data_IF_727637497539
#
_entry.id   IF_727637497539
#
_cell.length_a   1.000
_cell.length_b   1.000
_cell.length_c   1.000
_cell.angle_alpha   90.00
_cell.angle_beta   90.00
_cell.angle_gamma   90.00
#
_symmetry.space_group_name_H-M   'P 1'
#
loop_
_entity.id
_entity.type
_entity.pdbx_description
1 polymer ?
#
# COMPACT_ATOMS: atom_id res chain seq x y z
N UNK A 1 -21.65 27.08 -12.68
CA UNK A 1 -20.34 27.96 -12.21
C UNK A 1 -19.11 27.28 -11.97
N UNK A 2 -18.29 27.77 -12.48
CA UNK A 2 -16.81 27.22 -12.49
C UNK A 2 -15.94 27.26 -11.31
N UNK A 3 -15.02 25.73 -11.24
CA UNK A 3 -14.59 25.54 -10.37
C UNK A 3 -13.33 26.10 -10.54
N UNK A 4 -12.18 26.56 -9.48
CA UNK A 4 -11.13 26.92 -9.88
C UNK A 4 -10.02 25.41 -10.05
N UNK A 5 -10.77 24.73 -8.91
CA UNK A 5 -9.77 23.63 -8.39
C UNK A 5 -11.04 22.50 -8.20
N UNK A 6 -11.02 21.38 -8.82
CA UNK A 6 -11.73 20.23 -8.66
C UNK A 6 -10.94 19.35 -8.18
N UNK A 7 -11.33 18.34 -7.62
CA UNK A 7 -10.47 17.26 -6.35
C UNK A 7 -11.72 15.81 -7.12
N UNK A 8 -11.24 14.67 -7.63
CA UNK A 8 -11.93 13.70 -7.53
C UNK A 8 -11.35 12.79 -6.29
N UNK A 9 -11.96 12.52 -5.15
CA UNK A 9 -11.45 11.40 -4.30
C UNK A 9 -11.13 11.94 -2.94
N UNK A 10 -11.45 11.74 -1.84
CA UNK A 10 -11.14 12.38 -0.77
C UNK A 10 -10.07 11.77 0.39
N UNK A 11 -9.42 10.37 -0.57
CA UNK A 11 -8.51 9.69 0.18
C UNK A 11 -7.08 10.66 0.38
N UNK A 12 -6.10 10.27 1.06
CA UNK A 12 -4.75 10.76 1.36
C UNK A 12 -4.27 11.68 0.27
N UNK A 13 -3.82 11.58 -1.08
CA UNK A 13 -3.43 12.24 -2.29
C UNK A 13 -4.75 13.40 -2.49
N UNK A 14 -6.17 13.15 -2.37
CA UNK A 14 -7.22 14.22 -2.73
C UNK A 14 -6.73 15.59 -1.01
N UNK A 15 -7.25 14.52 -0.12
CA UNK A 15 -7.25 15.59 1.30
C UNK A 15 -5.64 16.40 1.25
N UNK A 16 -4.19 15.54 0.70
CA UNK A 16 -3.58 16.49 0.73
C UNK A 16 -3.23 17.57 -0.20
N UNK A 17 -3.74 17.53 -1.49
CA UNK A 17 -3.95 18.66 -2.41
C UNK A 17 -4.76 19.64 -2.09
N UNK A 18 -6.16 19.48 -1.54
CA UNK A 18 -6.85 20.39 -0.66
C UNK A 18 -6.66 20.90 0.68
N UNK A 19 -5.89 20.11 1.11
CA UNK A 19 -5.27 21.18 2.48
C UNK A 19 -4.25 22.35 1.85
N UNK A 20 -3.17 22.02 0.56
CA UNK A 20 -2.35 22.51 0.06
C UNK A 20 -3.19 23.70 -0.83
N UNK A 21 -4.24 23.77 -0.72
CA UNK A 21 -4.79 24.77 -1.81
C UNK A 21 -5.68 25.40 -0.58
N UNK A 22 -6.22 24.61 0.61
CA UNK A 22 -6.96 25.30 1.54
C UNK A 22 -5.28 26.45 2.56
N UNK A 23 -4.62 26.23 2.17
CA UNK A 23 -3.52 26.90 2.98
C UNK A 23 -3.39 28.22 2.06
N UNK A 24 -3.23 28.14 1.02
CA UNK A 24 -3.07 29.00 -0.32
C UNK A 24 -4.58 30.09 -0.40
N UNK A 25 -5.90 29.97 0.42
CA UNK A 25 -7.00 30.52 0.15
C UNK A 25 -7.50 30.14 -0.88
N UNK A 26 -6.80 28.77 -2.15
CA UNK A 26 -7.47 28.67 -3.26
C UNK A 26 -9.03 28.34 -3.33
N UNK A 27 -9.41 28.81 -4.19
CA UNK A 27 -11.18 27.92 -4.64
C UNK A 27 -10.83 26.50 -4.83
N UNK A 28 -11.82 25.74 -3.71
CA UNK A 28 -11.44 24.16 -4.45
C UNK A 28 -12.86 23.36 -4.08
N UNK A 29 -12.87 22.31 -4.68
CA UNK A 29 -14.23 21.23 -4.58
C UNK A 29 -13.68 19.55 -4.40
N UNK A 30 -13.91 19.01 -3.53
CA UNK A 30 -13.93 17.49 -3.49
C UNK A 30 -14.57 16.89 -4.01
N UNK A 31 -14.70 15.77 -4.80
CA UNK A 31 -15.57 14.99 -4.78
C UNK A 31 -15.13 13.41 -4.13
N UNK A 32 -16.37 12.85 -3.32
CA UNK A 32 -16.25 11.56 -2.87
C UNK A 32 -17.03 10.97 -2.90
N UNK A 33 -17.14 9.40 -3.59
CA UNK A 33 -18.23 8.72 -3.89
C UNK A 33 -18.44 7.95 -2.67
N UNK A 34 -17.93 7.76 -1.47
CA UNK A 34 -18.35 7.49 -0.18
C UNK A 34 -18.81 8.05 0.78
N UNK A 35 -19.31 8.04 1.51
CA UNK A 35 -19.98 8.90 2.89
C UNK A 35 -18.69 9.28 3.92
N UNK A 36 -17.86 9.13 3.58
CA UNK A 36 -16.65 8.93 4.90
C UNK A 36 -15.40 9.20 3.75
N UNK A 37 -14.73 10.43 4.39
CA UNK A 37 -13.31 10.43 3.68
C UNK A 37 -12.01 9.68 4.27
N UNK A 38 -12.17 8.47 4.25
CA UNK A 38 -11.32 7.57 4.58
C UNK A 38 -10.33 6.97 3.43
N UNK A 39 -10.74 6.76 2.15
CA UNK A 39 -9.92 5.95 1.25
C UNK A 39 -9.09 4.85 2.15
N UNK A 40 -8.16 4.53 1.51
CA UNK A 40 -7.41 3.60 2.18
C UNK A 40 -6.44 3.26 3.32
N UNK A 41 -7.02 4.60 4.30
CA UNK A 41 -6.33 4.55 5.73
C UNK A 41 -7.76 4.56 6.54
N UNK A 42 -7.29 3.10 7.08
CA UNK A 42 -8.35 2.52 7.70
C UNK A 42 -7.73 1.99 9.36
N UNK A 43 -7.57 2.35 10.23
CA UNK A 43 -7.24 1.97 11.34
C UNK A 43 -8.13 1.28 12.12
N UNK A 44 -8.20 0.46 12.88
CA UNK A 44 -9.31 -0.49 14.16
C UNK A 44 -8.11 0.08 15.47
N UNK A 45 -8.62 1.05 16.50
CA UNK A 45 -8.31 0.98 17.62
C UNK A 45 -8.62 -0.10 18.64
N UNK A 46 -7.57 -1.12 19.40
CA UNK A 46 -8.33 -2.06 20.06
C UNK A 46 -7.16 -1.80 21.40
N UNK A 47 -7.88 -2.28 22.47
CA UNK A 47 -7.57 -2.20 23.83
C UNK A 47 -6.97 -3.57 24.05
N UNK A 48 -5.53 -3.63 24.54
CA UNK A 48 -5.12 -4.85 24.74
C UNK A 48 -4.14 -4.51 26.29
N UNK A 49 -4.72 -5.18 27.26
CA UNK A 49 -3.52 -4.84 28.82
C UNK A 49 -3.89 -3.32 29.09
N UNK A 50 -4.95 -2.55 28.81
CA UNK A 50 -5.11 -1.01 29.16
C UNK A 50 -3.82 0.08 28.06
N UNK A 51 -3.66 -1.01 26.99
CA UNK A 51 -2.95 -0.23 26.44
C UNK A 51 -3.85 -0.51 24.91
N UNK A 52 -3.95 0.93 24.13
CA UNK A 52 -4.47 0.97 23.20
C UNK A 52 -3.60 0.53 21.86
N UNK A 53 -3.81 -0.28 20.69
CA UNK A 53 -2.96 -1.10 19.90
C UNK A 53 -3.62 -0.60 18.55
N UNK A 54 -3.19 -0.05 17.68
CA UNK A 54 -3.67 0.68 16.35
C UNK A 54 -3.54 -1.04 15.58
N UNK A 55 -4.58 -1.43 14.93
CA UNK A 55 -4.65 -2.13 13.75
C UNK A 55 -5.20 -1.43 12.52
N UNK A 56 -3.69 -1.57 11.92
CA UNK A 56 -4.12 -1.02 10.08
C UNK A 56 -4.18 -1.81 9.26
N UNK A 57 -5.87 -2.13 8.67
CA UNK A 57 -6.45 -2.28 7.71
C UNK A 57 -5.83 -2.04 6.25
N UNK A 58 -5.51 -0.78 6.32
CA UNK A 58 -5.03 -0.16 5.06
C UNK A 58 -3.53 0.23 5.17
N UNK A 59 -3.29 1.19 4.61
CA UNK A 59 -1.52 2.07 5.38
C UNK A 59 -1.34 1.58 6.36
N UNK A 60 -0.20 1.02 6.54
CA UNK A 60 0.39 1.02 8.37
C UNK A 60 1.71 1.69 8.45
N UNK A 61 2.42 1.96 7.82
CA UNK A 61 3.88 2.29 7.56
C UNK A 61 4.41 3.25 7.04
N UNK A 62 5.13 4.27 7.54
CA UNK A 62 5.88 4.98 6.75
C UNK A 62 7.57 4.97 6.84
N UNK A 63 8.07 5.69 6.03
CA UNK A 63 9.40 5.41 6.15
C UNK A 63 10.22 6.68 6.71
N UNK A 64 11.54 6.28 7.45
CA UNK A 64 11.81 7.76 7.93
C UNK A 64 12.58 8.84 7.01
N UNK A 65 12.78 8.21 5.55
CA UNK A 65 13.20 9.18 4.56
C UNK A 65 12.01 9.59 4.07
N UNK A 66 10.59 9.67 4.59
CA UNK A 66 9.66 10.00 3.58
C UNK A 66 9.61 11.49 4.27
N UNK A 67 10.18 12.56 2.87
CA UNK A 67 10.59 13.98 3.74
C UNK A 67 8.95 13.94 3.82
N UNK A 68 8.24 14.11 2.65
CA UNK A 68 6.51 15.19 2.54
C UNK A 68 6.08 14.66 3.52
N UNK A 69 5.49 13.51 3.76
CA UNK A 69 4.65 12.90 4.93
C UNK A 69 5.37 13.44 6.45
N UNK A 70 6.55 13.33 6.45
CA UNK A 70 7.09 13.80 8.02
C UNK A 70 7.09 15.06 8.04
N UNK A 71 6.78 15.97 7.28
CA UNK A 71 6.78 17.63 7.12
C UNK A 71 5.27 17.58 7.31
N UNK A 72 4.64 17.09 6.90
CA UNK A 72 3.00 16.87 7.37
C UNK A 72 2.19 16.56 8.48
N UNK A 73 3.00 15.27 8.99
CA UNK A 73 2.92 15.02 10.36
C UNK A 73 3.41 15.77 11.63
N UNK A 74 3.97 16.00 11.08
CA UNK A 74 4.57 17.79 12.36
C UNK A 74 3.69 19.10 12.43
N UNK A 75 3.66 19.36 10.81
CA UNK A 75 2.24 20.55 10.89
C UNK A 75 1.08 20.12 11.26
N UNK A 76 0.57 18.95 11.17
CA UNK A 76 -0.46 18.41 12.05
C UNK A 76 -0.20 17.99 13.56
N UNK A 77 0.66 18.31 13.83
CA UNK A 77 1.15 18.08 15.57
C UNK A 77 0.47 16.56 15.42
N UNK A 78 1.30 15.44 14.85
CA UNK A 78 1.20 13.98 14.96
C UNK A 78 2.18 13.48 15.47
N UNK A 79 2.35 12.24 15.93
CA UNK A 79 3.53 11.78 16.45
C UNK A 79 4.07 10.17 15.85
N UNK A 80 5.13 9.56 15.94
CA UNK A 80 5.85 8.07 15.38
C UNK A 80 6.06 7.59 16.29
N UNK A 81 5.63 6.43 16.00
CA UNK A 81 6.59 5.37 17.07
C UNK A 81 7.55 4.25 15.80
N UNK A 82 8.92 4.56 16.10
CA UNK A 82 9.49 2.89 15.61
C UNK A 82 8.52 1.77 15.46
N UNK A 83 8.44 0.97 14.35
CA UNK A 83 8.40 -0.20 14.40
C UNK A 83 8.99 -0.91 15.30
N UNK A 84 8.41 -1.94 16.13
CA UNK A 84 9.66 -2.62 16.74
C UNK A 84 10.58 -3.66 15.93
N UNK A 85 11.93 -3.18 16.30
CA UNK A 85 12.67 -3.81 15.61
C UNK A 85 12.69 -5.47 15.33
N UNK A 86 11.99 -5.84 14.29
CA UNK A 86 12.38 -7.26 13.77
C UNK A 86 13.53 -7.80 13.94
N UNK A 87 13.90 -7.96 15.45
CA UNK A 87 15.79 -8.52 15.32
C UNK A 87 16.10 -9.45 14.73
N UNK A 88 14.37 -10.30 15.01
CA UNK A 88 14.63 -11.60 14.24
C UNK A 88 13.92 -11.61 13.62
N UNK A 89 13.67 -11.78 12.37
CA UNK A 89 13.29 -12.63 11.05
C UNK A 89 13.46 -14.11 11.01
N UNK A 90 12.66 -14.86 10.03
CA UNK A 90 13.16 -16.04 10.61
C UNK A 90 12.25 -16.63 9.23
N UNK A 91 12.68 -17.30 8.46
CA UNK A 91 12.66 -17.98 7.09
C UNK A 91 12.48 -19.22 7.36
N UNK A 92 10.97 -19.90 6.47
CA UNK A 92 10.45 -21.31 6.50
C UNK A 92 10.45 -21.99 5.21
N UNK A 93 11.14 -23.18 5.33
CA UNK A 93 10.98 -23.09 4.04
C UNK A 93 11.75 -25.27 4.45
N UNK A 94 10.74 -25.97 3.51
CA UNK A 94 11.01 -27.76 3.84
C UNK A 94 12.46 -27.94 3.61
N UNK A 95 12.80 -29.01 4.82
CA UNK A 95 14.75 -29.36 4.13
C UNK A 95 15.43 -28.49 4.42
N UNK A 96 14.78 -27.56 5.07
CA UNK A 96 16.12 -26.44 5.46
C UNK A 96 15.88 -25.69 7.35
N UNK A 97 17.34 -25.90 8.24
CA UNK A 97 16.54 -25.08 9.36
C UNK A 97 16.64 -23.50 9.15
N UNK A 98 16.16 -22.91 10.20
CA UNK A 98 16.41 -21.37 10.03
C UNK A 98 17.79 -20.88 9.41
N UNK A 99 18.96 -20.89 10.49
CA UNK A 99 19.68 -20.32 9.94
C UNK A 99 20.34 -20.63 8.42
N UNK A 100 20.36 -21.61 8.03
CA UNK A 100 20.61 -21.78 6.09
C UNK A 100 19.21 -21.69 5.44
N UNK A 101 18.03 -21.50 5.79
CA UNK A 101 17.21 -21.00 5.14
C UNK A 101 17.77 -19.08 5.27
N UNK A 102 17.79 -18.66 6.03
CA UNK A 102 18.29 -17.09 5.82
C UNK A 102 19.80 -16.60 5.37
N UNK A 103 20.53 -17.69 5.81
CA UNK A 103 21.91 -17.92 5.11
C UNK A 103 21.85 -17.63 3.44
N UNK A 104 21.11 -18.43 2.92
CA UNK A 104 20.22 -18.84 1.35
C UNK A 104 19.37 -17.69 0.72
N UNK A 105 18.53 -17.20 1.21
CA UNK A 105 18.05 -16.29 1.02
C UNK A 105 18.34 -15.39 1.21
N UNK A 106 19.48 -14.60 1.92
CA UNK A 106 20.95 -13.72 1.76
C UNK A 106 21.69 -13.87 0.40
N UNK A 107 21.91 -15.05 0.19
CA UNK A 107 22.98 -15.04 -0.76
C UNK A 107 22.06 -15.00 -2.04
N UNK A 108 20.87 -15.34 -2.27
CA UNK A 108 20.10 -15.24 -3.68
C UNK A 108 19.58 -13.85 -3.65
N UNK A 109 19.53 -13.22 -2.58
CA UNK A 109 19.32 -11.93 -2.71
C UNK A 109 20.11 -10.76 -3.00
N UNK A 110 21.28 -11.19 -2.63
CA UNK A 110 22.84 -10.48 -3.05
C UNK A 110 22.98 -10.25 -4.55
N UNK A 111 23.09 -12.05 -5.19
CA UNK A 111 23.27 -12.39 -6.38
C UNK A 111 22.13 -11.41 -7.14
N UNK A 112 20.70 -11.20 -6.94
CA UNK A 112 19.69 -10.39 -8.02
C UNK A 112 20.52 -8.91 -7.56
N UNK A 113 20.23 -8.74 -6.67
CA UNK A 113 20.88 -6.97 -6.17
C UNK A 113 22.30 -6.64 -7.45
N UNK A 114 23.68 -7.51 -7.05
CA UNK A 114 24.53 -7.60 -7.88
C UNK A 114 24.09 -7.97 -9.55
N UNK A 115 23.56 -8.20 -10.06
CA UNK A 115 22.96 -8.64 -11.48
C UNK A 115 22.12 -7.52 -11.93
N UNK A 116 20.94 -6.88 -11.03
CA UNK A 116 19.86 -6.13 -11.23
C UNK A 116 20.52 -5.13 -12.74
N UNK A 117 21.60 -4.81 -12.93
CA UNK A 117 22.29 -3.67 -13.58
C UNK A 117 22.51 -4.08 -15.14
N UNK A 118 22.79 -5.55 -15.10
CA UNK A 118 23.68 -6.02 -16.31
C UNK A 118 22.43 -6.84 -16.89
N UNK A 119 21.01 -6.64 -16.71
CA UNK A 119 20.14 -6.67 -17.36
C UNK A 119 19.20 -5.72 -18.05
N UNK A 120 18.41 -6.45 -18.90
CA UNK A 120 17.44 -4.27 -19.34
C UNK A 120 16.69 -3.87 -18.67
N UNK A 121 16.60 -2.55 -18.79
CA UNK A 121 16.37 -2.00 -17.43
C UNK A 121 14.70 -1.46 -17.31
N UNK A 122 14.08 -2.40 -17.90
CA UNK A 122 12.56 -2.84 -18.04
C UNK A 122 12.34 -4.23 -17.06
N UNK A 123 13.44 -4.48 -16.80
CA UNK A 123 13.19 -6.17 -16.06
C UNK A 123 12.69 -5.91 -14.96
N UNK A 124 11.14 -7.13 -14.37
CA UNK A 124 11.10 -7.05 -12.69
C UNK A 124 11.65 -7.60 -12.28
N UNK A 125 11.60 -7.67 -11.00
CA UNK A 125 12.17 -8.67 -9.96
C UNK A 125 12.12 -9.90 -9.84
N UNK A 126 10.95 -10.02 -10.93
CA UNK A 126 10.49 -11.70 -11.12
C UNK A 126 11.60 -12.03 -12.52
N UNK A 127 11.26 -11.12 -13.35
CA UNK A 127 12.25 -11.46 -14.69
C UNK A 127 13.89 -11.93 -14.44
N UNK A 128 14.35 -10.91 -13.18
CA UNK A 128 15.54 -10.66 -12.92
C UNK A 128 15.57 -12.30 -12.14
N UNK A 129 14.43 -12.76 -11.53
CA UNK A 129 14.65 -14.34 -10.17
C UNK A 129 14.73 -15.18 -11.03
N UNK A 130 13.99 -15.02 -12.47
CA UNK A 130 13.62 -16.77 -13.51
C UNK A 130 14.88 -16.23 -14.59
N UNK A 131 15.41 -15.21 -14.64
CA UNK A 131 16.35 -15.58 -15.75
C UNK A 131 18.06 -15.94 -15.11
N UNK A 132 17.99 -15.53 -13.58
CA UNK A 132 19.74 -16.26 -12.75
C UNK A 132 19.06 -17.23 -11.94
N UNK A 133 18.10 -17.74 -11.50
CA UNK A 133 17.72 -18.99 -10.71
C UNK A 133 17.49 -20.08 -11.39
N UNK A 134 17.67 -21.08 -10.75
CA UNK A 134 17.53 -22.55 -10.91
C UNK A 134 15.71 -22.39 -10.92
N UNK A 135 15.02 -23.54 -10.90
CA UNK A 135 13.86 -23.37 -10.44
C UNK A 135 13.71 -23.73 -8.93
N UNK A 136 14.27 -24.66 -8.77
CA UNK A 136 14.70 -24.55 -7.21
C UNK A 136 15.10 -23.73 -6.25
N UNK A 137 15.98 -22.56 -6.73
CA UNK A 137 16.54 -21.69 -5.72
C UNK A 137 15.58 -20.22 -6.50
N UNK A 138 14.67 -20.67 -7.56
CA UNK A 138 13.25 -19.15 -7.71
C UNK A 138 12.03 -19.55 -6.57
N UNK A 139 12.03 -21.37 -6.98
CA UNK A 139 10.64 -21.23 -5.64
C UNK A 139 11.29 -20.84 -4.24
N UNK A 140 12.69 -20.77 -3.69
CA UNK A 140 12.79 -21.15 -2.45
C UNK A 140 13.05 -19.47 -2.15
N UNK A 141 13.38 -18.81 -3.10
CA UNK A 141 13.52 -17.14 -3.39
C UNK A 141 12.16 -16.43 -2.57
N UNK A 142 11.49 -16.97 -3.72
CA UNK A 142 9.73 -16.39 -3.92
C UNK A 142 8.73 -16.94 -2.51
N UNK A 143 8.98 -18.00 -2.04
CA UNK A 143 8.42 -18.20 -0.67
C UNK A 143 9.28 -17.44 0.37
N UNK A 144 10.59 -17.58 0.30
CA UNK A 144 11.42 -16.87 1.63
C UNK A 144 11.16 -14.80 1.25
N UNK A 145 10.89 -14.25 0.19
CA UNK A 145 10.71 -12.99 0.21
C UNK A 145 9.40 -13.15 0.63
N UNK A 146 9.52 -12.45 1.87
CA UNK A 146 8.13 -11.75 2.55
C UNK A 146 7.10 -10.85 2.04
N UNK A 147 7.25 -9.99 1.47
CA UNK A 147 6.41 -9.71 -0.04
C UNK A 147 6.78 -9.55 -1.42
N UNK A 148 6.36 -10.72 -1.84
CA UNK A 148 6.78 -11.25 -2.84
C UNK A 148 6.10 -10.81 -4.24
N UNK A 149 4.87 -10.72 -3.27
CA UNK A 149 3.53 -10.54 -4.69
C UNK A 149 3.12 -9.36 -4.44
N UNK A 150 4.17 -7.92 -3.27
CA UNK A 150 4.04 -6.25 -3.57
C UNK A 150 4.92 -5.80 -4.54
N UNK A 151 6.57 -7.19 -4.45
CA UNK A 151 7.49 -6.42 -4.99
C UNK A 151 7.76 -7.14 -6.58
N UNK A 152 7.30 -8.78 -7.06
CA UNK A 152 8.01 -9.29 -8.06
C UNK A 152 7.45 -8.59 -9.19
N UNK A 153 6.21 -7.77 -9.74
CA UNK A 153 6.56 -6.69 -10.90
C UNK A 153 6.79 -5.32 -10.96
N UNK A 154 7.48 -5.29 -9.57
CA UNK A 154 8.63 -3.56 -9.89
C UNK A 154 9.65 -4.10 -10.29
N UNK A 155 10.14 -2.78 -11.43
CA UNK A 155 11.17 -2.63 -11.67
C UNK A 155 12.59 -3.37 -10.86
N UNK A 156 13.42 -4.00 -11.73
CA UNK A 156 14.23 -4.55 -10.29
C UNK A 156 15.31 -3.75 -9.92
N UNK A 157 15.67 -2.87 -10.78
CA UNK A 157 16.77 -1.64 -10.43
C UNK A 157 16.15 -0.81 -9.46
N UNK A 158 14.78 -0.26 -9.62
CA UNK A 158 14.44 0.68 -8.54
C UNK A 158 14.54 0.03 -7.51
N UNK A 159 13.56 -1.12 -7.71
CA UNK A 159 13.78 -2.00 -6.02
C UNK A 159 15.03 -2.53 -5.51
N UNK A 160 15.92 -2.78 -5.95
CA UNK A 160 17.15 -2.88 -5.17
C UNK A 160 18.11 -1.66 -4.79
N UNK A 161 17.51 -0.42 -6.00
CA UNK A 161 18.11 0.91 -4.78
C UNK A 161 17.25 1.32 -3.95
N UNK A 162 15.94 0.74 -4.08
CA UNK A 162 15.00 1.43 -2.77
C UNK A 162 15.55 0.86 -1.56
N UNK A 163 15.77 -0.34 -1.84
CA UNK A 163 16.42 -1.25 -0.34
C UNK A 163 17.67 -0.93 -0.09
N UNK A 164 18.21 0.34 -0.38
CA UNK A 164 19.96 0.81 -0.10
C UNK A 164 19.95 1.67 1.28
N UNK A 165 18.62 2.24 1.26
CA UNK A 165 18.25 3.29 1.91
C UNK A 165 18.20 2.61 3.63
N UNK A 166 19.24 3.19 4.29
CA UNK A 166 19.05 3.07 5.22
C UNK A 166 17.74 3.61 6.14
N UNK A 167 17.18 3.45 6.68
CA UNK A 167 16.23 3.89 7.80
C UNK A 167 15.32 3.23 8.75
N UNK A 168 14.27 4.04 9.53
CA UNK A 168 13.60 3.29 9.76
C UNK A 168 12.16 3.34 9.61
N UNK A 169 11.44 1.98 9.85
CA UNK A 169 9.95 2.11 9.52
C UNK A 169 8.91 2.57 11.10
N UNK A 170 8.25 3.44 10.78
CA UNK A 170 7.36 3.91 11.75
C UNK A 170 5.73 3.75 11.52
N UNK A 171 5.27 3.46 12.73
CA UNK A 171 3.76 4.15 12.94
C UNK A 171 3.65 5.25 13.32
N UNK A 172 2.43 5.60 12.49
CA UNK A 172 2.00 6.86 13.51
C UNK A 172 0.92 6.66 14.21
N UNK A 173 1.13 7.44 15.85
CA UNK A 173 1.00 6.88 17.33
C UNK A 173 -0.87 7.09 17.31
N UNK A 174 -1.09 7.52 16.56
CA UNK A 174 -2.49 8.18 16.54
C UNK A 174 -3.61 7.40 15.72
N UNK A 175 -2.85 6.99 14.84
CA UNK A 175 -3.30 5.73 13.63
C UNK A 175 -3.51 7.00 12.30
N UNK A 176 -3.71 5.85 11.07
CA UNK A 176 -3.30 6.69 9.53
C UNK A 176 -4.93 6.88 9.12
N UNK A 177 -6.06 6.55 9.99
CA UNK A 177 -7.05 6.86 9.52
C UNK A 177 -7.30 8.40 10.45
N UNK A 178 -6.86 8.80 11.76
CA UNK A 178 -7.03 9.99 12.24
C UNK A 178 -5.86 10.87 11.70
N UNK A 179 -4.54 10.75 11.56
CA UNK A 179 -3.85 11.84 10.26
C UNK A 179 -5.15 11.98 9.05
N UNK A 180 -5.73 11.39 8.41
CA UNK A 180 -6.73 11.84 7.20
C UNK A 180 -7.50 12.65 7.80
N UNK A 181 -8.17 12.43 8.62
CA UNK A 181 -9.41 12.91 9.76
C UNK A 181 -8.72 14.40 9.71
N UNK A 182 -7.67 14.49 10.94
CA UNK A 182 -6.90 15.71 10.58
C UNK A 182 -6.55 16.88 9.23
N UNK A 183 -6.34 16.12 8.56
CA UNK A 183 -6.20 17.05 6.88
C UNK A 183 -6.94 17.68 6.93
N UNK A 184 -8.61 16.48 6.67
CA UNK A 184 -9.66 16.97 5.91
C UNK A 184 -10.55 17.59 6.72
N UNK A 185 -10.83 18.04 8.02
CA UNK A 185 -10.84 18.45 8.95
C UNK A 185 -11.62 20.29 8.61
N UNK A 186 -10.28 20.89 8.25
CA UNK A 186 -10.43 22.08 8.45
C UNK A 186 -11.15 22.62 6.76
N UNK A 187 -11.30 21.72 5.64
CA UNK A 187 -12.53 21.99 4.87
C UNK A 187 -13.37 20.90 4.49
N UNK A 188 -13.53 20.27 5.52
CA UNK A 188 -15.09 19.17 5.53
C UNK A 188 -16.05 19.81 5.04
N UNK A 189 -16.48 20.98 4.95
CA UNK A 189 -17.66 21.90 3.98
C UNK A 189 -17.23 21.90 2.82
N UNK A 190 -16.18 21.43 2.09
CA UNK A 190 -15.69 21.24 0.79
C UNK A 190 -15.51 20.18 -0.06
N UNK A 191 -16.13 18.77 1.00
CA UNK A 191 -16.22 17.71 0.13
C UNK A 191 -17.39 17.21 0.41
N UNK A 192 -17.44 16.97 -0.89
CA UNK A 192 -19.08 16.52 -1.30
C UNK A 192 -19.06 15.24 -1.44
N UNK A 193 -19.96 14.03 -0.26
CA UNK A 193 -19.73 13.26 -0.28
C UNK A 193 -21.08 12.14 -0.86
N UNK A 194 -20.79 10.84 -1.25
CA UNK A 194 -22.12 10.37 -2.16
C UNK A 194 -21.99 10.42 -3.50
N UNK A 195 -20.80 11.49 -4.02
CA UNK A 195 -20.52 11.82 -5.26
C UNK A 195 -19.51 11.10 -6.43
N UNK A 196 -20.28 10.39 -7.11
CA UNK A 196 -19.47 9.40 -7.86
C UNK A 196 -19.34 10.02 -9.61
N UNK A 197 -17.99 10.35 -9.66
CA UNK A 197 -17.79 10.85 -11.10
C UNK A 197 -17.92 9.29 -11.90
N UNK A 198 -18.47 9.63 -13.08
CA UNK A 198 -18.84 9.21 -14.50
C UNK A 198 -18.06 9.21 -15.48
N UNK A 199 -17.96 10.60 -15.99
CA UNK A 199 -16.61 11.18 -17.05
C UNK A 199 -16.38 12.11 -16.77
N UNK A 200 -15.30 12.43 -17.89
CA UNK A 200 -14.61 13.46 -17.61
C UNK A 200 -14.06 13.95 -19.24
N UNK A 201 -14.81 15.23 -19.55
CA UNK A 201 -14.68 15.76 -20.66
C UNK A 201 -13.71 16.76 -20.96
N UNK A 202 -12.58 16.77 -21.89
CA UNK A 202 -12.52 17.87 -22.09
C UNK A 202 -12.72 19.31 -22.58
N UNK A 203 -13.07 20.56 -22.39
CA UNK A 203 -13.25 21.81 -23.12
C UNK A 203 -12.27 22.69 -23.23
N UNK A 204 -13.12 23.67 -23.55
CA UNK A 204 -12.12 25.27 -24.44
C UNK A 204 -11.08 25.70 -22.92
N UNK A 205 -12.30 25.94 -22.03
CA UNK A 205 -12.27 26.57 -20.75
C UNK A 205 -10.89 25.77 -19.34
N UNK A 206 -11.10 24.37 -19.35
CA UNK A 206 -10.86 23.45 -18.51
C UNK A 206 -11.19 21.66 -18.87
N UNK A 207 -12.13 21.33 -17.84
CA UNK A 207 -13.15 20.44 -17.57
C UNK A 207 -14.36 19.97 -17.33
N UNK A 208 -15.52 19.28 -18.02
CA UNK A 208 -16.51 19.18 -17.86
C UNK A 208 -17.22 17.86 -16.72
N UNK A 209 -17.09 17.38 -16.11
CA UNK A 209 -16.97 16.61 -15.12
C UNK A 209 -18.29 16.23 -14.71
N UNK A 210 -18.94 14.93 -15.25
CA UNK A 210 -20.47 14.20 -14.99
C UNK A 210 -20.18 13.34 -13.91
N UNK A 211 -21.03 13.52 -12.93
CA UNK A 211 -21.57 12.66 -11.93
C UNK A 211 -22.91 12.16 -11.86
N UNK A 212 -22.84 11.26 -11.17
CA UNK A 212 -24.56 10.56 -10.44
C UNK A 212 -25.45 11.72 -10.87
N UNK A 213 -25.11 12.76 -10.00
CA UNK A 213 -26.26 13.61 -9.51
C UNK A 213 -26.21 15.01 -10.75
N UNK A 214 -24.90 15.67 -10.61
CA UNK A 214 -24.59 16.91 -10.85
C UNK A 214 -23.33 16.98 -12.23
N UNK A 215 -23.26 18.14 -13.12
CA UNK A 215 -22.37 18.47 -13.59
C UNK A 215 -21.52 19.55 -13.41
N UNK A 216 -20.25 19.49 -13.19
CA UNK A 216 -19.51 20.62 -12.79
C UNK A 216 -18.31 21.10 -13.95
N UNK A 217 -18.03 22.06 -14.04
CA UNK A 217 -16.73 22.72 -14.48
C UNK A 217 -15.97 22.95 -13.94
N UNK A 218 -14.56 22.49 -14.25
CA UNK A 218 -13.59 23.51 -13.58
C UNK A 218 -12.18 23.65 -14.50
N UNK A 219 -11.37 24.61 -13.99
CA UNK A 219 -10.64 25.20 -14.43
C UNK A 219 -9.40 24.44 -14.89
N UNK A 220 -8.71 23.60 -13.76
CA UNK A 220 -8.19 22.30 -13.23
C UNK A 220 -8.79 21.29 -12.54
N UNK A 221 -8.17 20.11 -12.74
CA UNK A 221 -8.79 18.71 -12.52
C UNK A 221 -7.25 17.67 -11.57
N UNK A 222 -7.74 17.39 -10.56
CA UNK A 222 -7.04 16.34 -10.11
C UNK A 222 -7.50 15.33 -9.63
N UNK A 223 -7.47 13.85 -10.51
CA UNK A 223 -7.82 12.56 -10.08
C UNK A 223 -7.13 11.91 -8.93
N UNK A 224 -7.72 11.78 -7.99
CA UNK A 224 -7.10 11.08 -6.72
C UNK A 224 -7.79 10.24 -6.12
N UNK A 225 -8.20 9.20 -7.56
CA UNK A 225 -8.83 7.80 -6.90
C UNK A 225 -7.95 6.93 -7.36
N UNK A 226 -8.15 5.46 -6.47
CA UNK A 226 -7.24 4.23 -6.87
C UNK A 226 -7.25 4.11 -8.52
N UNK A 227 -6.21 3.08 -9.10
CA UNK A 227 -6.15 3.10 -10.59
C UNK A 227 -7.36 2.55 -11.22
N UNK A 228 -7.92 1.39 -10.48
CA UNK A 228 -9.12 0.84 -11.25
C UNK A 228 -10.42 1.94 -10.94
N UNK A 229 -10.45 2.70 -9.63
CA UNK A 229 -11.55 3.65 -10.10
C UNK A 229 -11.34 4.69 -11.12
N UNK A 230 -10.07 5.27 -10.91
CA UNK A 230 -9.67 5.90 -12.31
C UNK A 230 -9.89 5.56 -13.99
N UNK A 231 -9.66 4.31 -14.20
CA UNK A 231 -9.78 3.42 -15.21
C UNK A 231 -11.36 3.13 -15.48
N UNK A 232 -12.16 3.20 -14.35
CA UNK A 232 -13.87 2.99 -14.72
C UNK A 232 -14.37 4.38 -15.47
N UNK A 233 -13.42 5.79 -14.82
CA UNK A 233 -14.02 7.16 -15.43
C UNK A 233 -14.19 6.96 -16.77
N UNK A 234 -15.18 7.64 -17.76
CA UNK A 234 -14.98 8.02 -19.05
C UNK A 234 -14.17 8.92 -19.42
N UNK A 235 -13.24 9.02 -20.47
CA UNK A 235 -12.39 10.11 -20.75
C UNK A 235 -12.48 10.77 -22.03
N UNK A 236 -13.47 11.83 -22.25
CA UNK A 236 -14.35 12.19 -23.53
C UNK A 236 -12.80 13.65 -24.28
N UNK A 237 -12.37 13.08 -25.16
CA UNK A 237 -11.75 13.84 -25.96
C UNK A 237 -10.18 14.46 -25.05
N UNK A 238 -9.73 12.99 -24.14
CA UNK A 238 -8.77 12.65 -22.92
C UNK A 238 -7.66 11.66 -23.18
N UNK A 239 -7.58 11.26 -24.71
CA UNK A 239 -7.09 9.83 -25.06
C UNK A 239 -5.79 9.67 -24.70
N UNK A 240 -4.70 10.53 -24.12
CA UNK A 240 -3.66 10.23 -23.48
C UNK A 240 -4.16 10.09 -21.93
N UNK A 241 -5.37 10.35 -21.34
CA UNK A 241 -5.29 9.79 -19.46
C UNK A 241 -5.54 8.41 -19.75
N UNK A 242 -6.17 7.26 -20.76
CA UNK A 242 -6.09 6.50 -20.62
C UNK A 242 -4.87 5.57 -20.93
N UNK A 243 -4.11 6.03 -21.84
CA UNK A 243 -2.69 5.47 -22.08
C UNK A 243 -1.66 5.97 -21.16
N UNK A 244 -1.83 7.10 -20.21
CA UNK A 244 -1.13 7.03 -18.87
C UNK A 244 -1.62 6.04 -17.36
N UNK A 245 -3.09 6.07 -17.83
CA UNK A 245 -3.51 4.98 -16.72
C UNK A 245 -2.61 3.21 -16.85
N UNK A 246 -2.66 3.34 -18.39
CA UNK A 246 -2.12 1.78 -18.37
C UNK A 246 -0.95 1.22 -18.52
N UNK A 247 0.02 2.92 -17.83
CA UNK A 247 1.27 2.28 -17.70
C UNK A 247 1.42 1.68 -15.88
N UNK A 248 0.47 1.73 -15.65
CA UNK A 248 -0.01 1.13 -14.11
C UNK A 248 -0.24 -0.24 -13.71
N UNK A 249 -0.38 -1.00 -13.66
CA UNK A 249 -0.87 -2.21 -13.16
C UNK A 249 -1.67 -2.41 -11.24
N UNK A 250 -2.46 -2.48 -10.57
CA UNK A 250 -3.13 -2.54 -9.60
C UNK A 250 -2.52 -3.44 -8.61
N UNK A 251 -2.61 -3.45 -7.89
CA UNK A 251 -2.13 -4.74 -6.72
C UNK A 251 -3.03 -4.79 -5.68
N UNK A 252 -3.74 -6.57 -5.68
CA UNK A 252 -4.93 -6.61 -4.18
C UNK A 252 -3.71 -6.42 -2.85
N UNK A 253 -4.35 -6.28 -2.05
CA UNK A 253 -3.77 -6.99 -0.24
C UNK A 253 -4.70 -7.01 0.63
N UNK A 254 -4.53 -8.27 1.37
CA UNK A 254 -5.05 -9.02 2.03
C UNK A 254 -4.29 -8.96 3.33
N UNK A 255 -5.15 -8.36 4.71
CA UNK A 255 -4.56 -8.36 6.06
C UNK A 255 -5.36 -9.35 6.90
N UNK A 256 -5.17 -9.87 7.51
CA UNK A 256 -5.38 -10.26 8.92
C UNK A 256 -5.15 -10.57 10.21
N UNK A 257 -5.69 -9.88 11.09
CA UNK A 257 -4.82 -9.50 12.67
C UNK A 257 -6.40 -10.35 13.47
N UNK A 258 -5.16 -11.21 14.13
CA UNK A 258 -6.01 -11.88 15.36
C UNK A 258 -5.28 -10.78 16.83
N UNK A 259 -5.94 -11.03 17.47
CA UNK A 259 -6.03 -10.73 19.01
C UNK A 259 -5.48 -11.78 19.88
N UNK A 260 -4.92 -12.15 20.74
CA UNK A 260 -5.14 -13.40 22.00
C UNK A 260 -5.23 -12.95 23.26
N UNK A 261 -5.53 -13.64 23.62
CA UNK A 261 -5.76 -13.74 25.30
C UNK A 261 -4.91 -13.87 26.16
N UNK A 262 -4.02 -14.87 25.87
CA UNK A 262 -2.43 -14.98 26.25
C UNK A 262 -1.16 -14.75 25.32
N UNK A 263 -0.04 -14.41 25.92
CA UNK A 263 1.29 -13.93 25.23
C UNK A 263 1.45 -15.39 24.53
N UNK A 264 1.78 -14.71 23.41
CA UNK A 264 2.33 -15.79 21.64
C UNK A 264 4.02 -15.50 22.23
N UNK A 265 4.62 -15.71 23.27
CA UNK A 265 5.89 -15.80 23.12
C UNK A 265 6.84 -16.67 22.25
N UNK A 266 7.34 -15.96 21.49
CA UNK A 266 7.91 -16.44 20.09
C UNK A 266 9.12 -15.13 20.07
N UNK A 267 10.32 -15.66 19.81
CA UNK A 267 11.74 -14.58 19.78
C UNK A 267 11.59 -14.03 18.73
N UNK A 268 10.65 -14.33 17.18
CA UNK A 268 10.26 -13.63 16.23
C UNK A 268 9.77 -12.57 15.61
N UNK A 269 9.77 -11.50 15.10
CA UNK A 269 8.94 -10.74 15.09
C UNK A 269 8.51 -10.79 13.03
N UNK A 270 9.03 -11.41 12.55
CA UNK A 270 8.52 -11.97 11.56
C UNK A 270 8.81 -12.94 10.80
N UNK A 271 8.29 -13.67 10.46
CA UNK A 271 8.24 -15.42 10.09
C UNK A 271 7.66 -15.09 8.86
N UNK A 272 8.49 -15.66 7.68
CA UNK A 272 8.18 -15.68 6.40
C UNK A 272 8.30 -17.21 5.56
N UNK A 273 7.62 -17.60 4.90
CA UNK A 273 7.83 -19.05 4.30
C UNK A 273 7.22 -19.67 3.19
N UNK A 274 7.50 -21.19 3.43
CA UNK A 274 6.27 -21.90 2.13
C UNK A 274 5.08 -22.15 3.31
N UNK A 275 4.66 -21.36 3.73
CA UNK A 275 2.98 -22.21 4.83
C UNK A 275 1.97 -21.02 4.00
N UNK A 276 0.71 -21.67 4.65
CA UNK A 276 -0.51 -21.02 4.19
C UNK A 276 -0.28 -18.97 3.86
N UNK A 277 -0.34 -18.45 5.21
CA UNK A 277 -0.01 -17.14 5.69
C UNK A 277 0.97 -16.33 4.67
N UNK A 278 1.72 -16.93 4.48
CA UNK A 278 3.26 -16.71 3.65
C UNK A 278 3.86 -15.51 4.44
N UNK A 279 3.81 -14.98 5.01
CA UNK A 279 4.23 -13.75 5.93
C UNK A 279 3.11 -13.32 6.90
N UNK A 280 3.81 -13.61 8.56
CA UNK A 280 3.54 -12.78 9.70
C UNK A 280 4.27 -12.12 10.52
N UNK A 281 3.46 -11.30 10.93
CA UNK A 281 4.08 -9.98 11.29
C UNK A 281 3.53 -10.35 13.44
N UNK A 282 4.34 -10.01 14.17
CA UNK A 282 4.47 -9.09 15.73
C UNK A 282 3.95 -7.87 15.83
N UNK A 283 2.92 -7.50 16.06
CA UNK A 283 2.83 -6.01 16.42
C UNK A 283 2.74 -5.98 18.13
N UNK A 284 2.21 -7.20 18.69
CA UNK A 284 2.85 -7.07 20.17
C UNK A 284 2.63 -8.15 20.51
N UNK A 285 3.08 -8.94 21.66
CA UNK A 285 3.25 -10.26 22.45
C UNK A 285 1.59 -11.20 21.68
N UNK A 286 0.45 -10.73 22.05
CA UNK A 286 -1.22 -10.53 22.18
C UNK A 286 -1.36 -9.99 20.56
N UNK A 287 -1.09 -9.17 19.79
CA UNK A 287 -1.69 -8.93 18.58
C UNK A 287 -0.26 -9.51 17.42
N UNK A 288 -1.22 -10.02 16.40
CA UNK A 288 -0.28 -10.61 15.00
C UNK A 288 -1.24 -10.56 14.17
N UNK A 289 -0.66 -10.27 13.24
CA UNK A 289 -0.77 -9.84 11.71
C UNK A 289 -0.55 -11.30 11.38
N UNK A 290 -1.82 -12.40 11.22
CA UNK A 290 -1.38 -13.62 10.64
C UNK A 290 -1.10 -13.63 9.23
N UNK A 291 -1.83 -12.64 8.13
CA UNK A 291 -1.25 -12.38 6.81
C UNK A 291 -1.01 -11.09 6.58
N UNK A 292 0.25 -10.74 5.57
CA UNK A 292 0.27 -9.71 4.65
C UNK A 292 0.47 -10.35 3.52
N UNK A 293 0.06 -10.41 2.66
CA UNK A 293 -0.09 -11.09 1.39
C UNK A 293 -1.18 -10.12 0.01
N UNK A 294 -0.71 -9.97 -1.01
CA UNK A 294 -0.65 -8.91 -1.98
C UNK A 294 -0.92 -10.30 -3.23
N UNK A 295 -1.70 -9.21 -4.23
CA UNK A 295 -2.04 -10.14 -5.70
C UNK A 295 -2.64 -11.50 -5.85
N UNK A 296 -2.32 -12.61 -6.23
CA UNK A 296 -2.70 -13.66 -6.57
C UNK A 296 -3.37 -14.07 -5.23
N UNK A 297 -1.66 -14.07 -4.63
CA UNK A 297 -2.52 -15.08 -3.09
C UNK A 297 -3.05 -14.36 -2.61
N UNK A 298 -3.08 -13.11 -2.00
CA UNK A 298 -4.70 -11.81 -1.38
C UNK A 298 -5.53 -12.71 -1.86
N UNK A 299 -5.64 -12.48 -3.64
CA UNK A 299 -7.08 -13.33 -3.91
C UNK A 299 -7.64 -14.59 -3.27
N UNK A 300 -6.70 -15.58 -3.31
CA UNK A 300 -6.94 -16.75 -3.21
C UNK A 300 -7.45 -16.86 -1.56
N UNK A 301 -6.56 -15.82 -0.77
CA UNK A 301 -7.00 -16.73 0.48
C UNK A 301 -8.31 -15.69 1.31
N UNK A 302 -8.56 -14.21 0.30
CA UNK A 302 -9.82 -13.59 0.58
C UNK A 302 -11.02 -14.67 0.21
N UNK A 303 -11.14 -15.31 -0.80
CA UNK A 303 -12.27 -16.44 -0.91
C UNK A 303 -12.01 -17.89 0.25
N UNK A 304 -11.32 -17.37 1.23
CA UNK A 304 -11.15 -18.30 2.08
C UNK A 304 -12.00 -18.07 3.56
N UNK A 305 -12.71 -18.94 3.92
CA UNK A 305 -13.08 -18.35 5.49
C UNK A 305 -12.21 -18.03 6.17
N UNK A 306 -12.10 -16.60 6.93
CA UNK A 306 -11.27 -16.09 7.71
C UNK A 306 -10.90 -17.15 8.93
N UNK A 307 -11.94 -17.91 9.85
CA UNK A 307 -11.62 -18.53 10.83
C UNK A 307 -10.50 -19.79 10.64
N UNK A 308 -10.92 -20.37 9.62
CA UNK A 308 -10.29 -21.60 8.54
C UNK A 308 -8.62 -21.22 8.53
N UNK A 309 -8.22 -19.36 7.67
CA UNK A 309 -7.39 -19.27 7.96
C UNK A 309 -6.11 -19.11 9.45
N UNK A 310 -7.05 -18.68 10.27
CA UNK A 310 -7.11 -18.67 11.24
C UNK A 310 -6.38 -19.62 12.31
N UNK A 311 -7.47 -20.69 11.80
CA UNK A 311 -6.80 -21.75 12.79
C UNK A 311 -5.79 -22.89 11.88
N UNK A 312 -5.67 -22.63 10.79
CA UNK A 312 -3.94 -23.12 10.24
C UNK A 312 -3.13 -22.62 10.64
N UNK A 313 -3.11 -20.71 10.60
CA UNK A 313 -2.18 -20.11 11.32
C UNK A 313 -1.55 -20.82 12.32
N UNK A 314 -2.49 -21.27 13.79
CA UNK A 314 -2.36 -21.58 14.81
C UNK A 314 -1.79 -22.86 14.67
N UNK A 315 -1.97 -24.10 13.64
CA UNK A 315 -1.51 -25.30 13.80
C UNK A 315 -0.14 -24.72 13.17
N UNK A 316 0.22 -24.12 12.19
CA UNK A 316 1.78 -23.24 11.65
C UNK A 316 2.47 -23.03 13.20
N UNK A 317 2.28 -22.19 13.98
CA UNK A 317 2.48 -21.56 14.45
C UNK A 317 3.12 -22.91 15.74
N UNK A 318 2.10 -23.23 16.15
CA UNK A 318 1.57 -24.31 17.36
C UNK A 318 3.46 -25.55 16.51
N UNK A 319 2.90 -26.01 15.03
CA UNK A 319 4.05 -27.16 14.55
C UNK A 319 5.67 -26.34 14.96
N UNK A 320 5.54 -25.18 13.99
CA UNK A 320 7.04 -24.26 13.57
C UNK A 320 7.93 -24.21 15.22
N UNK A 321 7.02 -23.61 16.08
CA UNK A 321 7.70 -23.02 17.39
C UNK A 321 7.40 -23.83 18.82
N UNK A 322 6.88 -24.85 18.77
CA UNK A 322 6.41 -26.21 19.82
C UNK A 322 5.51 -25.31 21.04
N UNK A 323 4.39 -24.61 20.35
CA UNK A 323 3.21 -23.70 20.75
C UNK A 323 1.78 -24.59 21.55
N UNK A 324 1.51 -24.06 22.20
CA UNK A 324 -0.43 -24.90 22.61
C UNK A 324 -1.50 -23.84 21.78
N UNK A 325 -1.56 -23.04 21.02
CA UNK A 325 -2.59 -21.88 20.77
C UNK A 325 -3.86 -22.56 20.12
N UNK A 326 -4.54 -22.55 20.73
CA UNK A 326 -5.91 -22.86 20.18
C UNK A 326 -6.59 -21.91 19.68
N UNK A 327 -7.95 -21.84 19.02
CA UNK A 327 -8.97 -20.89 18.60
C UNK A 327 -9.57 -19.48 19.66
N UNK A 328 -9.78 -20.53 20.30
CA UNK A 328 -10.29 -20.28 21.92
C UNK A 328 -9.15 -19.43 22.77
N UNK A 329 -7.94 -19.27 22.43
CA UNK A 329 -7.47 -18.22 22.39
C UNK A 329 -7.00 -16.69 21.78
N UNK A 330 -8.44 -17.02 20.86
CA UNK A 330 -8.12 -16.06 19.56
C UNK A 330 -9.67 -15.12 20.57
N UNK A 331 -9.57 -13.69 21.13
CA UNK A 331 -10.19 -13.20 21.65
C UNK A 331 -11.22 -11.81 20.36
N UNK A 332 -10.38 -11.72 19.77
CA UNK A 332 -10.38 -10.48 18.46
C UNK A 332 -10.09 -10.69 16.96
N UNK A 333 -10.58 -10.98 15.94
CA UNK A 333 -9.79 -11.24 14.45
C UNK A 333 -10.94 -10.20 13.83
N UNK A 334 -9.95 -9.71 13.06
CA UNK A 334 -10.50 -8.60 11.25
C UNK A 334 -9.50 -8.88 10.44
N UNK A 335 -9.74 -8.74 9.26
CA UNK A 335 -9.61 -8.84 8.12
C UNK A 335 -10.23 -7.45 7.20
N UNK A 336 -8.66 -7.21 6.30
CA UNK A 336 -8.99 -6.12 5.33
C UNK A 336 -8.56 -6.55 3.98
N UNK A 337 -9.25 -6.47 3.02
CA UNK A 337 -9.12 -6.66 1.76
C UNK A 337 -9.40 -5.63 0.45
N UNK A 338 -8.27 -5.32 -0.17
CA UNK A 338 -8.08 -4.03 -0.94
C UNK A 338 -8.13 -4.74 -2.08
N UNK A 339 -9.11 -4.68 -3.06
CA UNK A 339 -8.92 -5.05 -4.38
C UNK A 339 -8.31 -4.09 -5.53
N UNK A 340 -7.62 -2.98 -4.64
CA UNK A 340 -6.55 -2.15 -5.38
C UNK A 340 -6.54 -1.27 -4.47
N UNK A 341 -5.10 -1.79 -3.81
CA UNK A 341 -4.48 -1.49 -2.62
C UNK A 341 -3.92 -0.51 -3.14
N UNK A 342 -2.91 -0.62 -4.09
CA UNK A 342 -1.85 0.11 -4.75
C UNK A 342 -1.80 -0.25 -6.26
N UNK A 343 -0.80 1.02 -7.19
CA UNK A 343 -0.77 0.65 -8.17
C UNK A 343 1.29 0.64 -8.11
N UNK A 344 1.91 -0.32 -9.17
CA UNK A 344 2.73 -0.34 -9.54
C UNK A 344 3.16 0.28 -10.91
N UNK A 345 4.19 0.86 -11.58
CA UNK A 345 4.62 1.07 -12.61
C UNK A 345 5.33 0.04 -13.85
N UNK A 346 4.37 -0.48 -15.05
CA UNK A 346 4.28 -1.75 -15.55
C UNK A 346 5.67 -1.15 -16.41
N UNK A 347 6.29 -2.69 -16.89
CA UNK A 347 7.30 -2.80 -17.84
C UNK A 347 7.24 -1.99 -18.86
N UNK A 348 5.96 -1.82 -19.90
CA UNK A 348 6.13 -0.59 -20.66
C UNK A 348 6.27 0.90 -20.24
N UNK A 349 6.19 1.24 -19.08
CA UNK A 349 6.92 2.62 -18.47
C UNK A 349 8.21 2.57 -18.52
N UNK A 350 8.97 1.34 -18.31
CA UNK A 350 10.52 1.27 -17.78
C UNK A 350 10.99 0.96 -19.87
N UNK A 351 10.10 0.80 -20.56
CA UNK A 351 10.70 0.76 -21.97
C UNK A 351 10.67 2.38 -22.62
N UNK A 352 10.55 3.38 -21.94
CA UNK A 352 10.14 4.86 -22.33
C UNK A 352 9.02 5.30 -22.61
N UNK A 353 7.57 4.45 -22.59
CA UNK A 353 6.62 5.33 -23.00
C UNK A 353 6.16 5.86 -21.71
N UNK A 354 6.61 6.96 -22.63
CA UNK A 354 5.99 8.37 -21.34
C UNK A 354 4.61 8.75 -22.24
N UNK A 355 3.75 9.13 -21.62
CA UNK A 355 2.81 10.03 -21.87
C UNK A 355 2.59 11.16 -21.17
N UNK A 356 2.58 12.92 -22.22
CA UNK A 356 2.36 14.15 -21.48
C UNK A 356 0.70 14.26 -21.21
N UNK A 357 0.59 14.64 -19.57
CA UNK A 357 -0.83 15.09 -19.41
C UNK A 357 -0.92 16.76 -19.84
N UNK A 358 -1.95 17.13 -20.55
CA UNK A 358 -2.30 18.45 -20.09
C UNK A 358 -2.00 19.07 -18.57
N UNK A 359 -1.22 20.28 -19.11
CA UNK A 359 -0.80 21.08 -17.76
C UNK A 359 -1.78 21.60 -16.40
N UNK A 360 -3.28 21.65 -16.82
CA UNK A 360 -4.02 21.82 -15.88
C UNK A 360 -4.38 20.19 -15.18
N UNK A 361 -3.74 19.19 -15.47
CA UNK A 361 -5.07 18.27 -15.00
C UNK A 361 -3.95 16.98 -14.19
N UNK A 362 -3.96 16.91 -13.20
CA UNK A 362 -3.09 16.07 -12.26
C UNK A 362 -3.95 14.38 -11.80
N UNK A 363 -2.92 13.56 -12.20
CA UNK A 363 -3.87 11.87 -11.76
C UNK A 363 -2.47 11.61 -10.92
N UNK A 364 -3.26 11.19 -9.64
CA UNK A 364 -2.57 10.83 -8.78
C UNK A 364 -2.52 9.15 -8.31
N UNK A 365 -3.48 8.14 -9.06
CA UNK A 365 -3.67 6.66 -9.31
C UNK A 365 -1.96 6.01 -8.99
N UNK A 366 -1.10 6.67 -9.83
CA UNK A 366 0.19 6.04 -10.63
C UNK A 366 1.18 7.12 -9.45
N UNK A 367 1.97 6.11 -9.17
CA UNK A 367 3.27 6.78 -8.16
C UNK A 367 4.03 7.67 -9.37
N UNK A 368 4.88 8.17 -8.19
CA UNK A 368 5.60 9.81 -9.17
C UNK A 368 6.59 8.82 -9.13
N UNK A 369 6.87 8.16 -10.87
CA UNK A 369 8.05 7.39 -10.97
C UNK A 369 9.71 7.78 -10.46
N UNK A 370 10.38 6.94 -10.17
CA UNK A 370 11.82 6.83 -9.47
C UNK A 370 12.19 6.89 -8.08
N UNK A 371 11.96 5.62 -7.63
CA UNK A 371 12.92 5.53 -5.85
C UNK A 371 11.45 5.38 -5.09
N UNK A 372 12.62 5.13 -4.02
CA UNK A 372 11.91 4.31 -3.00
C UNK A 372 10.53 4.33 -2.51
N UNK A 373 9.76 3.25 -2.47
CA UNK A 373 8.19 3.48 -1.51
C UNK A 373 7.28 4.59 -2.20
N UNK A 374 7.00 4.52 -3.67
CA UNK A 374 6.64 5.42 -4.45
C UNK A 374 5.06 4.63 -4.31
N UNK A 375 5.07 3.54 -4.65
CA UNK A 375 3.83 2.81 -3.90
C UNK A 375 2.74 2.71 -2.81
N UNK A 376 3.75 3.87 -2.08
CA UNK A 376 2.67 4.19 -0.68
C UNK A 376 2.68 5.37 -0.67
N UNK A 377 2.25 6.31 0.25
CA UNK A 377 1.52 7.22 0.75
C UNK A 377 1.91 8.09 -0.01
N UNK A 378 3.71 8.38 0.33
CA UNK A 378 5.21 9.13 -0.32
C UNK A 378 4.66 9.51 -1.62
N UNK A 379 4.67 8.49 -2.39
CA UNK A 379 4.78 8.60 -3.90
C UNK A 379 3.73 8.90 -4.27
N UNK A 380 2.10 9.51 -3.63
CA UNK A 380 1.21 9.46 -3.81
C UNK A 380 0.41 11.09 -3.25
N UNK A 381 1.70 11.86 -2.79
CA UNK A 381 1.55 13.00 -2.10
C UNK A 381 2.43 14.37 -3.07
N UNK A 382 1.69 14.43 -3.83
CA UNK A 382 1.75 15.82 -4.80
C UNK A 382 2.07 17.04 -4.31
N UNK A 383 2.91 18.16 -4.47
CA UNK A 383 3.16 18.95 -3.94
C UNK A 383 2.77 19.85 -4.90
N UNK A 384 2.25 20.82 -4.81
CA UNK A 384 1.05 21.74 -6.17
C UNK A 384 1.66 23.46 -6.26
#
# INVERSE_FOLDING_TARGET
MFIDHLIIGAGISGSYIAHQLNKKGQSFLVLEKDTIDRGKQYTINYTVDDQVVNIELGSSVIHSKQETILELLKELNLHTTPLPKNEKAVYIYPGYTFEKAKEKYKALRKKLKESASNYPSYFTVEDLAREIFDKLDYEFFKWCMDAWYEYNDQNAITYFDSVKNEGEYLYISEGMEYMLKKISLPFLDKIQFNTEVKSVEKSNEGYIVKTDKDIYNAKKLYICVNLRSAKKIEYIKLENVSRYLNLGLSKECLRVYVVLNKRLDIEYGSISGKFLSKWTLRITDKVWMVTYTDGILANKLENMEIKELIRTWIDDMNNLFNKDLTFNDVVYYVSGYWDDAYAVLSKEFYKGNKVKLPDNLMITSLPKGKGENTAWIEGHLYKI
#
